data_IF_049389058822
#
_entry.id   IF_049389058822
#
_cell.length_a   1.000
_cell.length_b   1.000
_cell.length_c   1.000
_cell.angle_alpha   90.00
_cell.angle_beta   90.00
_cell.angle_gamma   90.00
#
_symmetry.space_group_name_H-M   'P 1'
#
loop_
_entity.id
_entity.type
_entity.pdbx_description
1 polymer ?
#
# COMPACT_ATOMS: atom_id res chain seq x y z
N UNK A 1 34.46 17.05 -24.14
CA UNK A 1 33.92 18.42 -23.61
C UNK A 1 32.66 18.69 -23.28
N UNK A 2 32.26 19.12 -22.34
CA UNK A 2 30.25 19.60 -22.43
C UNK A 2 30.84 21.04 -22.54
N UNK A 3 30.30 22.06 -23.25
CA UNK A 3 29.88 23.10 -23.51
C UNK A 3 29.23 23.75 -22.19
N UNK A 4 29.90 25.04 -21.62
CA UNK A 4 29.63 25.69 -20.65
C UNK A 4 27.73 25.64 -19.98
N UNK A 5 27.40 26.65 -21.50
CA UNK A 5 25.88 26.40 -21.45
C UNK A 5 25.08 25.12 -21.36
N UNK A 6 25.79 24.08 -21.26
CA UNK A 6 25.14 22.50 -21.26
C UNK A 6 24.81 22.52 -19.24
N UNK A 7 26.27 23.00 -18.67
CA UNK A 7 26.12 22.45 -17.59
C UNK A 7 24.84 23.44 -16.52
N UNK A 8 24.91 24.81 -17.18
CA UNK A 8 24.03 25.63 -16.74
C UNK A 8 22.61 25.16 -17.15
N UNK A 9 22.19 24.20 -17.60
CA UNK A 9 20.74 23.46 -18.33
C UNK A 9 20.33 22.62 -17.21
N UNK A 10 21.59 21.65 -17.38
CA UNK A 10 21.61 20.46 -16.69
C UNK A 10 20.75 20.63 -15.19
N UNK A 11 19.63 19.62 -14.38
CA UNK A 11 19.38 19.58 -13.38
C UNK A 11 20.17 18.77 -12.55
N UNK A 12 20.19 19.01 -10.95
CA UNK A 12 21.37 18.22 -10.27
C UNK A 12 21.58 16.90 -10.28
N UNK A 13 20.46 16.05 -11.15
CA UNK A 13 20.58 14.92 -11.01
C UNK A 13 21.16 14.71 -12.25
N UNK A 14 21.08 15.17 -13.29
CA UNK A 14 21.88 15.07 -14.69
C UNK A 14 23.49 15.26 -14.43
N UNK A 15 23.44 16.32 -13.57
CA UNK A 15 24.83 16.39 -13.01
C UNK A 15 25.32 15.41 -12.61
N UNK A 16 25.09 14.60 -11.70
CA UNK A 16 25.76 13.57 -10.73
C UNK A 16 26.06 12.33 -11.69
N UNK A 17 27.28 11.41 -10.84
CA UNK A 17 27.74 10.12 -11.50
C UNK A 17 26.61 8.99 -11.64
N UNK A 18 26.95 8.36 -12.64
CA UNK A 18 25.96 6.94 -12.73
C UNK A 18 25.76 6.68 -11.32
N UNK A 19 26.04 6.42 -10.48
CA UNK A 19 26.47 5.82 -9.39
C UNK A 19 25.14 6.39 -8.33
N UNK A 20 25.59 7.88 -7.97
CA UNK A 20 24.51 8.92 -7.13
C UNK A 20 23.16 8.68 -7.95
N UNK A 21 23.02 9.08 -8.91
CA UNK A 21 21.64 8.67 -9.83
C UNK A 21 21.20 7.03 -9.30
N UNK A 22 21.45 6.35 -9.62
CA UNK A 22 21.11 5.03 -8.62
C UNK A 22 20.82 4.66 -7.62
N UNK A 23 21.82 5.68 -6.75
CA UNK A 23 21.63 5.11 -5.37
C UNK A 23 19.94 6.07 -5.14
N UNK A 24 20.22 7.11 -5.64
CA UNK A 24 18.85 7.87 -5.10
C UNK A 24 17.87 7.82 -6.25
N UNK A 25 17.53 6.93 -6.70
CA UNK A 25 16.61 5.99 -7.38
C UNK A 25 16.05 5.03 -6.92
N UNK A 26 17.30 3.98 -6.44
CA UNK A 26 17.11 3.12 -4.97
C UNK A 26 16.41 3.97 -3.99
N UNK A 27 16.73 4.43 -3.36
CA UNK A 27 16.04 5.68 -1.86
C UNK A 27 14.81 5.86 -2.57
N UNK A 28 14.63 6.70 -3.41
CA UNK A 28 13.01 7.13 -3.82
C UNK A 28 11.70 6.19 -4.33
N UNK A 29 12.77 4.50 -4.83
CA UNK A 29 11.49 3.87 -4.59
C UNK A 29 11.37 2.99 -3.60
N UNK A 30 12.48 2.50 -2.06
CA UNK A 30 12.49 2.41 -1.40
C UNK A 30 11.07 3.15 -0.58
N UNK A 31 11.20 4.61 -0.59
CA UNK A 31 10.81 5.94 0.18
C UNK A 31 9.08 5.66 -0.20
N UNK A 32 8.95 5.51 -1.73
CA UNK A 32 7.76 5.09 -2.19
C UNK A 32 6.99 4.08 -2.10
N UNK A 33 7.80 2.89 -2.13
CA UNK A 33 7.21 1.30 -1.93
C UNK A 33 6.52 1.74 -0.35
N UNK A 34 7.12 2.47 0.65
CA UNK A 34 6.70 1.88 1.67
C UNK A 34 5.19 3.14 2.04
N UNK A 35 5.27 3.82 1.40
CA UNK A 35 4.05 5.08 1.18
C UNK A 35 2.92 4.41 0.43
N UNK A 36 3.04 3.63 -0.17
CA UNK A 36 2.00 3.16 -1.38
C UNK A 36 2.00 1.29 -1.08
N UNK A 37 1.22 1.27 0.22
CA UNK A 37 1.20 -0.41 0.09
C UNK A 37 0.21 -1.14 -0.83
N UNK A 38 0.97 -2.10 -1.53
CA UNK A 38 0.42 -3.17 -2.58
C UNK A 38 -1.27 -3.94 -1.68
N UNK A 39 -2.15 -3.54 -2.12
CA UNK A 39 -3.27 -3.73 -1.62
C UNK A 39 -3.43 -4.68 -0.10
N UNK A 40 -2.57 -5.58 0.01
CA UNK A 40 -2.87 -6.89 0.48
C UNK A 40 -1.57 -7.46 1.19
N UNK A 41 -0.34 -6.38 1.32
CA UNK A 41 1.18 -6.61 1.30
C UNK A 41 0.72 -6.89 3.64
N UNK A 42 0.90 -8.08 4.14
CA UNK A 42 0.72 -8.74 5.42
C UNK A 42 -0.26 -9.33 5.39
N UNK A 43 -1.07 -9.53 4.51
CA UNK A 43 -2.53 -10.45 4.41
C UNK A 43 -2.08 -11.83 5.07
N UNK A 44 -2.69 -12.45 5.07
CA UNK A 44 -2.98 -13.93 6.23
C UNK A 44 -3.77 -14.58 5.41
N UNK A 45 -3.41 -15.84 4.51
CA UNK A 45 -4.10 -16.81 3.78
C UNK A 45 -5.14 -17.36 4.41
N UNK A 46 -6.39 -17.47 4.30
CA UNK A 46 -7.43 -18.70 5.13
C UNK A 46 -8.32 -19.04 4.36
N UNK A 47 -9.26 -20.43 5.16
CA UNK A 47 -10.61 -20.89 3.90
C UNK A 47 -11.67 -20.66 4.99
N UNK A 48 -11.59 -19.54 5.39
CA UNK A 48 -12.81 -19.19 6.42
C UNK A 48 -14.07 -18.51 5.70
N UNK A 49 -13.35 -17.78 4.37
CA UNK A 49 -14.08 -16.89 3.22
C UNK A 49 -14.39 -17.39 2.07
N UNK A 50 -15.67 -17.85 1.70
CA UNK A 50 -15.68 -17.96 0.26
C UNK A 50 -16.34 -16.92 -1.16
N UNK A 51 -15.43 -16.99 -2.03
CA UNK A 51 -15.83 -15.77 -3.20
C UNK A 51 -16.92 -16.43 -3.64
N UNK A 52 -18.08 -15.06 -3.72
CA UNK A 52 -19.43 -15.29 -4.32
C UNK A 52 -19.09 -15.49 -6.06
N UNK A 53 -18.01 -14.89 -7.08
CA UNK A 53 -17.50 -15.04 -8.13
C UNK A 53 -16.99 -16.19 -8.89
N UNK A 54 -16.11 -17.40 -7.83
CA UNK A 54 -15.50 -18.44 -8.02
C UNK A 54 -15.98 -19.57 -7.27
N UNK A 55 -16.91 -19.03 -6.19
CA UNK A 55 -17.09 -19.93 -5.40
C UNK A 55 -15.74 -20.82 -4.53
N UNK A 56 -14.71 -20.52 -4.99
CA UNK A 56 -13.17 -20.92 -4.08
C UNK A 56 -13.45 -20.36 -2.68
N UNK A 57 -12.76 -21.07 -1.70
CA UNK A 57 -12.70 -20.83 -0.28
C UNK A 57 -10.97 -20.40 0.05
N UNK A 58 -10.28 -20.56 -1.30
CA UNK A 58 -9.09 -20.11 -1.01
C UNK A 58 -8.60 -18.49 -1.09
N UNK A 59 -8.99 -18.04 0.22
CA UNK A 59 -8.80 -16.15 0.02
C UNK A 59 -7.46 -15.84 1.21
N UNK A 60 -7.38 -14.74 1.04
CA UNK A 60 -6.51 -13.75 2.00
C UNK A 60 -7.17 -12.67 2.51
N UNK A 61 -6.91 -12.69 3.92
CA UNK A 61 -7.49 -11.14 4.44
C UNK A 61 -6.93 -10.59 5.31
N UNK A 62 -7.06 -9.23 5.24
CA UNK A 62 -6.16 -8.14 6.49
C UNK A 62 -6.97 -7.44 7.27
N UNK A 63 -6.72 -7.30 8.18
CA UNK A 63 -7.57 -6.26 9.49
C UNK A 63 -7.11 -5.06 8.29
N UNK A 64 -8.46 -4.23 8.23
CA UNK A 64 -8.42 -2.60 7.55
C UNK A 64 -8.64 -1.66 8.83
N UNK A 65 -9.01 -2.33 10.06
CA UNK A 65 -8.84 -1.15 11.11
C UNK A 65 -8.03 -1.81 12.46
N UNK A 66 -7.13 -0.84 13.12
CA UNK A 66 -6.22 -0.52 14.10
C UNK A 66 -4.92 -0.45 13.88
N UNK A 67 -4.49 0.16 12.78
CA UNK A 67 -2.97 0.59 12.56
C UNK A 67 -3.09 1.99 12.59
N UNK A 68 -3.81 3.09 13.01
CA UNK A 68 -3.66 4.46 13.32
C UNK A 68 -3.92 4.74 14.86
N UNK A 69 -2.75 5.27 15.47
CA UNK A 69 -2.60 5.28 16.57
C UNK A 69 -3.66 6.50 17.18
N UNK A 70 -4.54 7.31 16.41
CA UNK A 70 -5.00 8.06 16.56
C UNK A 70 -6.16 8.09 15.19
N UNK A 71 -7.32 7.45 15.59
CA UNK A 71 -8.63 7.46 14.55
C UNK A 71 -9.20 8.99 14.51
N UNK A 72 -9.61 9.02 13.31
CA UNK A 72 -10.41 10.12 12.61
C UNK A 72 -11.67 10.49 14.02
N UNK A 73 -12.44 9.37 14.19
CA UNK A 73 -13.18 9.65 14.91
C UNK A 73 -13.02 9.31 16.39
N UNK A 74 -11.60 9.46 17.21
CA UNK A 74 -11.03 10.40 18.37
C UNK A 74 -10.86 11.43 18.36
N UNK A 75 -10.17 12.18 17.29
CA UNK A 75 -10.22 13.83 16.82
C UNK A 75 -11.29 14.44 16.64
N UNK A 76 -12.22 13.67 16.26
CA UNK A 76 -13.39 14.54 15.38
C UNK A 76 -14.79 14.19 15.80
N UNK A 77 -15.05 12.93 16.72
CA UNK A 77 -16.31 11.66 16.40
C UNK A 77 -16.79 11.40 15.70
N UNK A 78 -17.51 10.22 15.80
CA UNK A 78 -17.84 10.14 14.23
C UNK A 78 -19.28 8.77 14.93
N UNK A 79 -20.45 8.80 15.14
CA UNK A 79 -21.80 7.77 15.73
C UNK A 79 -21.63 6.90 15.39
N UNK A 80 -20.85 6.36 13.96
CA UNK A 80 -20.45 5.09 13.11
C UNK A 80 -19.38 4.16 13.76
N UNK A 81 -18.35 4.98 14.49
CA UNK A 81 -16.98 4.18 15.33
C UNK A 81 -17.08 3.33 16.21
N UNK A 82 -17.85 2.80 16.94
CA UNK A 82 -18.18 1.84 17.23
C UNK A 82 -17.84 0.52 16.89
N UNK A 83 -16.30 0.13 16.84
CA UNK A 83 -16.17 -1.60 16.94
C UNK A 83 -16.74 -2.55 15.75
N UNK A 84 -16.78 -2.09 14.50
CA UNK A 84 -16.85 -2.96 13.49
C UNK A 84 -15.60 -2.79 13.03
N UNK A 85 -15.04 -3.85 13.56
CA UNK A 85 -13.38 -4.17 13.22
C UNK A 85 -13.18 -4.90 11.56
N UNK A 86 -13.12 -4.33 10.19
CA UNK A 86 -13.27 -4.49 9.04
C UNK A 86 -12.28 -5.70 8.59
N UNK A 87 -12.44 -6.34 8.27
CA UNK A 87 -11.53 -7.49 7.41
C UNK A 87 -11.55 -7.13 5.75
N UNK A 88 -10.33 -6.70 5.16
CA UNK A 88 -10.43 -6.85 3.44
C UNK A 88 -10.04 -8.38 3.29
N UNK A 89 -10.59 -8.97 2.70
CA UNK A 89 -11.12 -10.27 1.77
C UNK A 89 -10.54 -10.42 0.49
N UNK A 90 -9.40 -10.71 0.03
CA UNK A 90 -9.18 -11.44 -1.41
C UNK A 90 -9.07 -12.40 -1.54
N UNK A 91 -10.13 -13.20 -2.74
CA UNK A 91 -9.74 -14.34 -3.60
C UNK A 91 -8.66 -14.60 -3.62
N UNK A 92 -7.59 -15.51 -3.88
CA UNK A 92 -6.62 -16.22 -4.81
C UNK A 92 -6.67 -16.33 -5.73
N UNK A 93 -8.44 -16.96 -5.98
CA UNK A 93 -8.29 -17.45 -7.60
C UNK A 93 -8.97 -16.13 -8.56
N UNK A 94 -10.03 -15.68 -8.46
CA UNK A 94 -10.30 -14.90 -9.29
C UNK A 94 -9.79 -13.44 -8.88
N UNK A 95 -9.21 -12.94 -7.71
CA UNK A 95 -9.00 -11.70 -7.25
C UNK A 95 -9.55 -10.48 -6.92
N UNK A 96 -11.34 -10.99 -6.75
CA UNK A 96 -12.08 -10.55 -6.27
C UNK A 96 -12.15 -10.05 -4.83
N UNK A 97 -11.69 -8.66 -4.45
CA UNK A 97 -11.30 -7.90 -3.17
C UNK A 97 -13.17 -7.78 -2.38
N UNK A 98 -13.25 -7.92 -1.51
CA UNK A 98 -14.67 -7.31 -0.95
C UNK A 98 -14.33 -7.10 1.06
N UNK A 99 -15.28 -6.08 1.97
CA UNK A 99 -14.86 -6.13 3.16
C UNK A 99 -15.73 -6.87 3.85
N UNK A 100 -15.28 -7.63 4.84
CA UNK A 100 -16.26 -7.95 6.17
C UNK A 100 -16.45 -7.64 7.32
N UNK A 101 -17.27 -7.86 8.10
CA UNK A 101 -16.82 -7.04 9.19
C UNK A 101 -16.44 -8.62 10.21
N UNK A 102 -15.86 -8.42 11.05
CA UNK A 102 -15.52 -9.50 12.26
C UNK A 102 -16.59 -8.92 12.98
N UNK A 103 -17.71 -10.27 13.40
CA UNK A 103 -18.36 -9.84 14.66
C UNK A 103 -17.44 -9.88 15.74
#
# INVERSE_FOLDING_TARGET
>A
DIAPATIARMTPDELATEDMRNARKKMEERLTRKRTRTNMDGATETDAFACAHCRSTRCQYLRVGQVRDLGKSETWGNKDAADDAKVLVRCLECQAEWNESTL
#
